data_IF_144166191992
#
_entry.id   IF_144166191992
#
_cell.length_a   1.000
_cell.length_b   1.000
_cell.length_c   1.000
_cell.angle_alpha   90.00
_cell.angle_beta   90.00
_cell.angle_gamma   90.00
#
_symmetry.space_group_name_H-M   'P 1'
#
loop_
_entity.id
_entity.type
_entity.pdbx_description
1 polymer ?
#
# COMPACT_ATOMS: atom_id res chain seq x y z
N UNK A 1 1.28 32.95 -28.09
CA UNK A 1 0.70 31.54 -26.98
C UNK A 1 -0.25 31.87 -26.71
N UNK A 2 -1.41 31.34 -27.50
CA UNK A 2 -2.84 31.94 -27.26
C UNK A 2 -3.18 31.25 -25.75
N UNK A 3 -3.51 31.44 -24.89
CA UNK A 3 -3.82 30.97 -23.45
C UNK A 3 -4.79 30.08 -23.27
N UNK A 4 -4.96 29.16 -23.02
CA UNK A 4 -6.26 28.24 -23.81
C UNK A 4 -6.84 28.72 -22.46
N UNK A 5 -8.43 29.00 -22.73
CA UNK A 5 -9.10 29.71 -22.26
C UNK A 5 -10.28 28.50 -21.49
N UNK A 6 -10.12 28.35 -20.25
CA UNK A 6 -10.79 27.23 -19.68
C UNK A 6 -12.52 27.37 -19.16
N UNK A 7 -12.96 28.80 -19.52
CA UNK A 7 -14.07 29.57 -19.72
C UNK A 7 -15.11 28.17 -20.06
N UNK A 8 -15.61 27.52 -18.63
CA UNK A 8 -16.71 26.39 -18.77
C UNK A 8 -16.67 25.07 -17.94
N UNK A 9 -15.63 24.95 -17.18
CA UNK A 9 -15.64 24.05 -16.54
C UNK A 9 -16.19 24.00 -15.46
N UNK A 10 -17.42 22.81 -15.70
CA UNK A 10 -18.02 22.82 -14.76
C UNK A 10 -17.39 22.01 -13.33
N UNK A 11 -17.36 22.67 -12.16
CA UNK A 11 -16.86 21.41 -11.31
C UNK A 11 -17.59 20.41 -10.91
N UNK A 12 -16.64 19.20 -11.21
CA UNK A 12 -17.16 18.03 -11.03
C UNK A 12 -17.28 18.03 -9.47
N UNK A 13 -18.67 18.30 -8.56
CA UNK A 13 -18.31 18.02 -7.41
C UNK A 13 -19.10 16.38 -6.78
N UNK A 14 -19.80 16.06 -7.60
CA UNK A 14 -20.65 14.78 -7.23
C UNK A 14 -19.60 13.92 -6.62
N UNK A 15 -19.90 13.19 -5.67
CA UNK A 15 -18.81 11.76 -5.24
C UNK A 15 -19.19 11.08 -6.02
N UNK A 16 -20.15 10.42 -6.69
CA UNK A 16 -20.28 9.07 -7.95
C UNK A 16 -19.34 9.93 -8.96
N UNK A 17 -19.82 10.96 -9.18
CA UNK A 17 -19.04 11.37 -11.02
C UNK A 17 -17.19 11.31 -10.56
N UNK A 18 -16.69 11.67 -9.11
CA UNK A 18 -15.44 11.51 -8.74
C UNK A 18 -15.36 9.82 -8.68
N UNK A 19 -15.73 9.53 -8.20
CA UNK A 19 -15.42 7.74 -8.16
C UNK A 19 -15.09 6.96 -9.10
N UNK A 20 -15.74 6.99 -10.41
CA UNK A 20 -15.71 6.98 -11.86
C UNK A 20 -14.56 7.47 -12.58
N UNK A 21 -14.91 8.61 -12.10
CA UNK A 21 -13.41 9.70 -13.08
C UNK A 21 -12.29 8.97 -12.93
N UNK A 22 -11.29 8.84 -13.87
CA UNK A 22 -10.34 7.77 -14.46
C UNK A 22 -8.97 8.64 -13.56
N UNK A 23 -8.18 8.08 -12.56
CA UNK A 23 -7.63 8.41 -11.63
C UNK A 23 -5.87 8.09 -11.80
N UNK A 24 -4.84 8.46 -11.71
CA UNK A 24 -3.51 7.97 -11.80
C UNK A 24 -3.14 8.61 -10.83
N UNK A 25 -2.67 7.05 -10.00
CA UNK A 25 -1.96 7.20 -8.23
C UNK A 25 -0.36 7.39 -8.47
N UNK A 26 0.57 7.72 -7.87
CA UNK A 26 2.03 7.32 -8.32
C UNK A 26 2.44 7.53 -6.94
N UNK A 27 2.01 7.90 -5.98
CA UNK A 27 2.57 8.03 -4.30
C UNK A 27 1.59 6.97 -3.26
N UNK A 28 1.52 5.56 -3.49
CA UNK A 28 0.42 4.93 -2.49
C UNK A 28 1.27 3.42 -1.89
N UNK A 29 1.30 3.90 -0.23
CA UNK A 29 2.50 2.55 0.27
C UNK A 29 1.02 1.84 0.62
N UNK A 30 1.44 0.13 -0.04
CA UNK A 30 0.02 -0.79 0.07
C UNK A 30 0.46 -1.37 1.61
N UNK A 31 1.42 -0.91 2.80
CA UNK A 31 0.96 -0.97 4.15
C UNK A 31 -0.17 -0.56 5.20
N UNK A 32 -0.43 1.06 4.10
CA UNK A 32 -1.29 2.36 4.28
C UNK A 32 -2.02 2.27 3.48
N UNK A 33 -3.16 1.29 3.01
CA UNK A 33 -4.08 1.73 2.32
C UNK A 33 -4.63 -0.29 2.21
N UNK A 34 -4.52 -0.62 3.37
CA UNK A 34 -5.38 -2.26 3.33
C UNK A 34 -7.16 -1.50 3.15
N UNK A 35 -7.51 -2.44 1.94
CA UNK A 35 -9.32 -2.78 2.34
C UNK A 35 -9.54 -3.08 3.68
N UNK A 36 -10.23 -2.49 4.10
CA UNK A 36 -10.77 -2.45 5.75
C UNK A 36 -11.56 -3.86 5.93
N UNK A 37 -12.41 -4.22 5.22
CA UNK A 37 -13.27 -5.56 5.43
C UNK A 37 -12.71 -6.61 5.84
N UNK A 38 -11.16 -6.44 4.51
CA UNK A 38 -10.37 -7.94 4.23
C UNK A 38 -9.40 -7.82 5.53
N UNK A 39 -8.71 -5.96 5.94
CA UNK A 39 -7.67 -6.87 7.12
C UNK A 39 -8.82 -6.44 8.81
N UNK A 40 -10.10 -6.24 8.61
CA UNK A 40 -10.84 -6.80 9.65
C UNK A 40 -11.14 -8.32 10.22
N UNK A 41 -11.21 -8.78 8.92
CA UNK A 41 -11.86 -10.28 8.91
C UNK A 41 -10.34 -11.13 9.23
N UNK A 42 -9.14 -10.68 8.62
CA UNK A 42 -7.41 -11.16 8.77
C UNK A 42 -7.31 -10.73 10.08
N UNK A 43 -7.92 -9.70 10.84
CA UNK A 43 -7.31 -9.19 12.25
C UNK A 43 -8.00 -10.14 13.18
N UNK A 44 -9.51 -10.76 12.52
CA UNK A 44 -10.19 -11.28 13.52
C UNK A 44 -9.60 -12.81 13.26
N UNK A 45 -9.49 -13.71 12.21
CA UNK A 45 -9.08 -14.79 12.32
C UNK A 45 -7.87 -15.31 12.75
N UNK A 46 -6.60 -13.97 12.53
CA UNK A 46 -5.60 -14.24 13.17
C UNK A 46 -5.47 -13.85 14.73
N UNK A 47 -6.46 -13.60 15.53
CA UNK A 47 -6.79 -13.81 17.07
C UNK A 47 -5.99 -12.21 17.42
N UNK A 48 -5.96 -11.16 16.69
CA UNK A 48 -5.34 -10.15 17.21
C UNK A 48 -6.42 -8.83 18.36
N UNK A 49 -5.70 -8.97 18.90
CA UNK A 49 -6.71 -7.91 19.79
C UNK A 49 -7.15 -6.49 19.58
N UNK A 50 -8.34 -6.93 18.88
CA UNK A 50 -8.62 -5.22 17.94
C UNK A 50 -10.13 -5.58 18.14
N UNK A 51 -10.80 -4.56 18.05
CA UNK A 51 -12.26 -4.39 18.27
C UNK A 51 -13.01 -5.14 17.10
N UNK A 52 -14.10 -5.89 17.33
CA UNK A 52 -14.80 -6.87 16.81
C UNK A 52 -15.83 -6.13 15.84
N UNK A 53 -16.28 -5.23 16.38
CA UNK A 53 -17.46 -4.23 15.95
C UNK A 53 -16.43 -3.43 14.66
N UNK A 54 -17.14 -2.90 13.73
CA UNK A 54 -15.85 -2.15 12.58
C UNK A 54 -15.51 -1.10 12.69
N UNK A 55 -16.98 -0.15 13.37
CA UNK A 55 -16.63 1.36 13.28
C UNK A 55 -15.40 1.56 14.77
N UNK A 56 -15.49 0.52 15.63
CA UNK A 56 -14.39 0.87 16.64
C UNK A 56 -13.23 0.00 16.01
N UNK A 57 -13.18 -1.00 15.04
CA UNK A 57 -11.99 -1.35 14.39
C UNK A 57 -11.46 -0.26 13.78
N UNK A 58 -12.12 0.44 12.76
CA UNK A 58 -11.80 1.55 11.75
C UNK A 58 -11.12 2.69 12.93
N UNK A 59 -11.78 3.13 13.90
CA UNK A 59 -10.99 3.88 14.92
C UNK A 59 -9.47 3.48 15.34
N UNK A 60 -9.52 2.09 15.52
CA UNK A 60 -8.63 1.80 16.25
C UNK A 60 -6.90 1.41 15.14
N UNK A 61 -7.31 1.37 14.03
CA UNK A 61 -6.67 0.99 12.74
C UNK A 61 -6.23 2.37 12.05
N UNK A 62 -7.14 3.46 11.57
CA UNK A 62 -6.79 4.32 11.04
C UNK A 62 -6.34 5.79 11.76
N UNK A 63 -5.53 6.77 11.27
CA UNK A 63 -5.34 7.74 11.94
C UNK A 63 -6.63 8.71 11.41
N UNK A 64 -7.17 9.53 12.21
CA UNK A 64 -7.91 10.05 12.50
C UNK A 64 -8.25 11.26 11.27
N UNK A 65 -8.79 11.38 10.22
CA UNK A 65 -8.68 12.82 9.40
C UNK A 65 -8.46 14.03 9.76
N UNK A 66 -9.53 14.04 10.44
CA UNK A 66 -9.45 15.61 11.44
C UNK A 66 -8.99 16.13 12.54
N UNK A 67 -7.89 15.24 13.11
CA UNK A 67 -6.68 15.05 13.98
C UNK A 67 -5.75 15.96 13.52
N UNK A 68 -5.23 16.78 14.49
CA UNK A 68 -3.52 18.02 14.57
C UNK A 68 -2.72 16.56 13.95
N UNK A 69 -1.92 16.85 12.76
CA UNK A 69 -0.69 16.16 12.36
C UNK A 69 0.36 16.01 13.33
N UNK A 70 0.26 14.32 12.85
CA UNK A 70 1.14 14.04 14.24
C UNK A 70 1.68 12.60 13.37
N UNK A 71 2.64 12.83 12.63
CA UNK A 71 3.88 12.18 12.06
C UNK A 71 4.22 10.63 12.33
N UNK A 72 4.52 10.80 14.30
CA UNK A 72 4.78 9.12 14.44
C UNK A 72 3.81 8.11 15.02
N UNK A 73 2.24 8.60 15.49
CA UNK A 73 1.63 8.34 15.83
C UNK A 73 0.89 8.18 14.40
N UNK A 74 0.87 8.70 13.43
CA UNK A 74 0.39 8.16 11.86
C UNK A 74 1.68 6.20 11.68
N UNK A 75 2.82 6.71 11.72
CA UNK A 75 3.77 5.82 11.86
C UNK A 75 3.58 4.31 12.60
N UNK A 76 3.06 4.46 13.70
CA UNK A 76 2.49 3.26 14.30
C UNK A 76 1.61 2.61 14.43
N UNK A 77 0.51 3.22 13.12
CA UNK A 77 -0.72 2.67 12.46
C UNK A 77 -0.17 1.19 11.55
N UNK A 78 1.49 1.39 10.56
CA UNK A 78 2.15 0.35 10.17
C UNK A 78 2.77 -0.67 10.91
N UNK A 79 1.89 -1.83 11.54
CA UNK A 79 1.88 -2.82 12.20
C UNK A 79 2.20 -3.74 11.21
N UNK A 80 3.15 -4.63 12.06
CA UNK A 80 3.89 -5.98 11.07
C UNK A 80 3.07 -7.47 11.47
N UNK A 81 2.20 -6.89 12.78
CA UNK A 81 1.54 -8.57 13.63
C UNK A 81 0.35 -8.60 12.68
N UNK A 82 0.24 -8.17 11.31
CA UNK A 82 -1.22 -8.72 10.88
C UNK A 82 -1.11 -10.34 10.08
N UNK A 83 0.09 -10.14 9.50
CA UNK A 83 0.49 -11.10 8.72
C UNK A 83 0.93 -12.67 9.68
N UNK A 84 0.24 -14.11 9.48
CA UNK A 84 0.26 -15.08 9.85
C UNK A 84 0.39 -15.85 9.30
N UNK A 85 0.55 -15.97 7.98
CA UNK A 85 0.43 -16.58 6.61
C UNK A 85 1.02 -16.04 5.21
N UNK A 86 1.54 -16.86 4.28
CA UNK A 86 1.25 -16.53 2.89
C UNK A 86 0.09 -15.35 2.42
N UNK A 87 -1.19 -16.33 2.43
CA UNK A 87 -2.33 -15.90 2.55
C UNK A 87 -2.65 -14.72 2.92
N UNK A 88 -2.66 -14.39 3.94
CA UNK A 88 -2.92 -13.35 4.38
C UNK A 88 -2.41 -11.86 3.46
N UNK A 89 -1.01 -11.92 3.31
CA UNK A 89 -0.14 -11.19 2.33
C UNK A 89 -0.80 -10.98 1.06
N UNK A 90 -1.39 -12.35 0.31
CA UNK A 90 -1.75 -12.25 -0.72
C UNK A 90 -3.37 -11.93 -0.88
N UNK A 91 -3.91 -12.15 -0.02
CA UNK A 91 -5.16 -11.90 -0.03
C UNK A 91 -5.21 -10.42 0.36
N UNK A 92 -4.90 -9.78 1.31
CA UNK A 92 -4.61 -8.09 1.73
C UNK A 92 -4.13 -7.07 0.22
N UNK A 93 -3.01 -7.95 -0.30
CA UNK A 93 -2.45 -7.05 -1.34
C UNK A 93 -3.38 -7.44 -2.51
N UNK A 94 -4.19 -8.17 -3.11
CA UNK A 94 -5.30 -8.62 -3.88
C UNK A 94 -6.20 -7.75 -3.57
N UNK A 95 -6.86 -7.33 -2.42
CA UNK A 95 -8.88 -6.48 -2.06
C UNK A 95 -7.88 -5.06 -2.24
N UNK A 96 -6.34 -4.76 -1.85
CA UNK A 96 -6.62 -2.97 -1.85
C UNK A 96 -6.23 -2.92 -3.10
N UNK A 97 -6.01 -3.41 -4.40
CA UNK A 97 -5.76 -3.44 -5.53
C UNK A 97 -7.27 -3.04 -5.97
N UNK A 98 -8.29 -3.92 -5.91
CA UNK A 98 -9.42 -4.24 -6.55
C UNK A 98 -10.25 -2.85 -5.64
N UNK A 99 -10.22 -2.24 -4.48
CA UNK A 99 -10.73 -1.14 -3.73
C UNK A 99 -9.91 -0.38 -4.33
N UNK A 100 -8.63 -0.04 -4.98
CA UNK A 100 -7.93 1.28 -5.49
C UNK A 100 -8.66 1.30 -6.93
N UNK A 101 -8.98 0.21 -7.85
CA UNK A 101 -9.94 0.56 -8.76
C UNK A 101 -11.04 0.82 -8.89
N UNK A 102 -11.80 0.17 -7.65
CA UNK A 102 -13.14 1.04 -7.48
C UNK A 102 -13.21 2.39 -7.09
N UNK A 103 -12.44 3.13 -6.37
CA UNK A 103 -11.91 4.42 -6.65
C UNK A 103 -12.19 4.76 -7.99
N UNK A 104 -11.61 4.04 -9.32
CA UNK A 104 -11.44 4.74 -10.37
C UNK A 104 -10.42 5.17 -10.73
N UNK A 105 -8.84 4.68 -10.08
CA UNK A 105 -7.45 4.16 -10.44
C UNK A 105 -7.87 3.34 -11.78
N UNK A 106 -7.12 4.04 -12.14
CA UNK A 106 -6.85 3.35 -13.73
C UNK A 106 -5.28 2.71 -13.72
N UNK A 107 -4.08 3.39 -13.34
CA UNK A 107 -3.14 3.23 -12.94
C UNK A 107 -2.12 3.73 -11.75
N UNK A 108 -1.50 2.48 -11.35
CA UNK A 108 -1.03 3.36 -9.50
C UNK A 108 0.76 2.59 -9.74
N UNK A 109 1.64 3.72 -9.53
CA UNK A 109 2.39 3.27 -8.70
C UNK A 109 2.52 2.26 -7.28
N UNK A 110 2.44 1.44 -6.89
CA UNK A 110 2.05 0.57 -5.63
C UNK A 110 3.73 0.25 -4.78
N UNK A 111 4.08 1.47 -3.92
CA UNK A 111 5.45 0.86 -3.34
C UNK A 111 5.21 -0.08 -2.01
N UNK A 112 5.73 -0.78 -1.66
CA UNK A 112 5.91 -2.04 -0.37
C UNK A 112 6.96 -2.42 -0.32
N UNK A 113 6.93 -2.69 0.81
CA UNK A 113 8.53 -3.01 1.72
C UNK A 113 8.58 -4.81 2.30
N UNK A 114 9.34 -5.40 1.29
CA UNK A 114 9.28 -6.63 1.54
C UNK A 114 10.21 -7.15 3.22
N UNK A 115 10.31 -6.63 3.61
CA UNK A 115 10.77 -6.55 5.05
C UNK A 115 9.43 -6.15 5.69
N UNK A 116 8.95 -5.34 5.98
CA UNK A 116 8.09 -4.82 6.36
C UNK A 116 7.16 -6.55 6.74
N UNK A 117 6.71 -6.83 5.53
CA UNK A 117 5.88 -8.21 5.20
C UNK A 117 6.25 -9.05 6.17
N UNK A 118 7.75 -9.57 5.88
CA UNK A 118 8.83 -10.60 6.41
C UNK A 118 8.73 -10.60 7.71
N UNK A 119 8.98 -9.88 8.58
CA UNK A 119 9.34 -9.64 9.85
C UNK A 119 8.80 -9.98 11.05
N UNK A 120 7.83 -10.34 10.58
CA UNK A 120 6.78 -10.74 11.85
C UNK A 120 7.25 -12.52 11.84
N UNK A 121 7.29 -13.43 10.91
CA UNK A 121 7.10 -14.57 10.46
C UNK A 121 8.46 -15.20 9.90
N UNK A 122 9.08 -13.95 9.89
CA UNK A 122 10.72 -14.38 9.43
C UNK A 122 10.35 -15.43 7.63
N UNK A 123 9.75 -14.77 7.27
CA UNK A 123 9.24 -14.77 5.58
C UNK A 123 10.52 -14.24 4.46
N UNK A 124 10.72 -15.38 3.56
CA UNK A 124 12.17 -15.12 2.70
C UNK A 124 11.44 -13.72 1.65
N UNK A 125 12.19 -12.60 2.03
CA UNK A 125 11.74 -11.39 1.03
C UNK A 125 11.68 -11.50 -0.08
N UNK A 126 12.29 -12.56 -1.00
CA UNK A 126 12.06 -13.20 -2.43
C UNK A 126 10.48 -13.54 -3.01
N UNK A 127 10.18 -14.04 -1.99
CA UNK A 127 8.66 -14.94 -1.97
C UNK A 127 7.82 -14.32 -1.57
N UNK A 128 8.01 -12.60 -0.52
CA UNK A 128 6.99 -11.81 -0.16
C UNK A 128 7.06 -10.97 -1.47
N UNK A 129 7.97 -11.13 -2.54
CA UNK A 129 8.36 -9.87 -3.32
C UNK A 129 7.27 -10.42 -4.28
N UNK A 130 7.56 -11.71 -5.11
CA UNK A 130 7.03 -12.31 -5.74
C UNK A 130 5.12 -12.47 -5.87
N UNK A 131 4.93 -12.74 -4.23
CA UNK A 131 3.51 -13.28 -4.01
C UNK A 131 2.94 -11.74 -3.78
N UNK A 132 3.01 -10.21 -3.55
CA UNK A 132 2.38 -8.88 -3.80
C UNK A 132 2.80 -8.64 -4.99
N UNK A 133 3.26 -8.78 -5.92
CA UNK A 133 3.56 -8.42 -7.61
C UNK A 133 2.38 -9.41 -8.05
N UNK A 134 2.35 -10.52 -8.03
CA UNK A 134 1.29 -11.57 -8.63
C UNK A 134 -0.06 -11.39 -7.92
N UNK A 135 -0.20 -10.99 -6.62
CA UNK A 135 -1.49 -10.75 -6.18
C UNK A 135 -1.81 -9.32 -6.93
N UNK A 136 -1.30 -8.28 -6.41
CA UNK A 136 -1.80 -6.98 -7.24
C UNK A 136 -1.77 -7.03 -8.88
N UNK A 137 -1.21 -7.73 -9.73
CA UNK A 137 -0.93 -8.31 -11.19
C UNK A 137 -2.75 -8.65 -11.34
N UNK A 138 -3.27 -10.21 -10.45
CA UNK A 138 -4.11 -10.87 -10.71
C UNK A 138 -5.28 -9.37 -10.78
N UNK A 139 -5.40 -8.90 -9.22
CA UNK A 139 -6.50 -7.81 -9.22
C UNK A 139 -6.58 -6.95 -10.40
N UNK A 140 -5.56 -6.33 -10.80
CA UNK A 140 -5.41 -5.75 -11.53
C UNK A 140 -6.07 -5.84 -12.97
N UNK A 141 -5.64 -7.10 -13.12
CA UNK A 141 -6.11 -7.79 -14.87
C UNK A 141 -7.72 -8.01 -14.15
N UNK A 142 -8.23 -8.44 -13.30
CA UNK A 142 -9.78 -8.37 -12.92
C UNK A 142 -10.05 -7.20 -12.96
N UNK A 143 -9.49 -6.37 -13.01
CA UNK A 143 -10.41 -4.92 -12.80
C UNK A 143 -10.21 -3.96 -13.87
N UNK A 144 -9.01 -4.35 -14.47
CA UNK A 144 -8.67 -3.53 -15.92
C UNK A 144 -7.95 -2.52 -15.85
N UNK A 145 -7.49 -2.56 -14.62
CA UNK A 145 -6.28 -1.36 -14.33
C UNK A 145 -4.83 -1.73 -14.60
N UNK A 146 -3.93 -0.74 -14.43
CA UNK A 146 -2.25 -1.02 -14.42
C UNK A 146 -1.57 -0.79 -13.13
N UNK A 147 -1.08 -2.14 -12.91
CA UNK A 147 -0.09 -1.43 -11.63
C UNK A 147 1.49 -1.81 -11.77
N UNK A 148 2.40 -0.96 -11.22
CA UNK A 148 3.53 -0.75 -11.66
C UNK A 148 4.31 -0.85 -9.43
N UNK A 149 5.51 -1.55 -9.59
CA UNK A 149 5.46 -1.30 -8.04
C UNK A 149 6.91 -0.36 -8.02
N UNK A 150 7.14 -0.06 -6.85
CA UNK A 150 8.22 0.53 -6.26
C UNK A 150 8.72 -0.14 -5.04
N UNK A 151 9.96 -0.86 -4.61
CA UNK A 151 10.31 -1.30 -3.33
C UNK A 151 10.87 -0.20 -2.56
N UNK A 152 10.47 -0.31 -1.10
CA UNK A 152 10.98 0.84 -0.21
C UNK A 152 11.40 0.05 0.68
N UNK A 153 12.42 1.03 0.88
CA UNK A 153 13.37 0.80 2.09
C UNK A 153 13.13 2.01 3.14
N UNK A 154 13.16 0.84 4.27
CA UNK A 154 12.89 2.03 5.78
C UNK A 154 14.33 2.80 6.66
N UNK A 155 14.52 3.80 6.24
CA UNK A 155 15.23 4.86 7.19
C UNK A 155 15.62 4.19 8.13
N UNK A 156 14.82 4.18 9.21
CA UNK A 156 14.79 4.04 10.92
C UNK A 156 15.34 2.38 11.13
N UNK A 157 14.54 1.64 9.55
CA UNK A 157 14.56 -0.11 10.33
C UNK A 157 16.05 -0.44 9.62
N UNK A 158 16.44 0.24 8.52
CA UNK A 158 17.35 -0.79 7.69
C UNK A 158 18.72 0.01 7.52
N UNK A 159 19.83 -1.08 8.08
CA UNK A 159 21.27 0.07 7.27
C UNK A 159 21.09 -0.17 5.90
N UNK A 160 22.22 0.20 5.60
CA UNK A 160 22.73 0.64 3.91
C UNK A 160 22.61 -0.62 3.51
N UNK A 161 23.77 -1.53 4.95
CA UNK A 161 23.95 -2.94 3.94
C UNK A 161 22.58 -3.47 3.43
N UNK A 162 21.82 -3.67 4.90
CA UNK A 162 20.77 -4.69 4.65
C UNK A 162 19.72 -3.79 3.19
N UNK A 163 19.60 -2.60 2.93
CA UNK A 163 19.33 -1.89 1.83
C UNK A 163 19.62 -2.52 0.07
N UNK A 164 21.09 -2.46 0.32
CA UNK A 164 21.92 -3.38 -0.73
C UNK A 164 21.31 -4.62 -1.11
N UNK A 165 21.33 -5.09 0.13
CA UNK A 165 20.79 -6.88 -0.24
C UNK A 165 19.69 -6.87 -0.51
N UNK A 166 18.27 -6.16 0.09
CA UNK A 166 17.41 -6.31 -0.60
C UNK A 166 17.25 -5.67 -1.47
N UNK A 167 17.99 -4.88 -2.49
CA UNK A 167 18.12 -4.22 -3.69
C UNK A 167 18.68 -5.70 -4.82
N UNK A 168 19.39 -5.87 -4.13
CA UNK A 168 20.27 -7.21 -4.95
C UNK A 168 18.85 -8.33 -5.42
N UNK A 169 18.44 -8.93 -3.99
CA UNK A 169 17.53 -9.73 -3.75
C UNK A 169 16.46 -9.25 -5.08
N UNK A 170 15.04 -8.46 -4.47
CA UNK A 170 14.62 -7.91 -5.78
C UNK A 170 15.14 -7.50 -7.09
N UNK A 171 16.45 -7.06 -7.39
CA UNK A 171 16.68 -7.23 -8.57
C UNK A 171 16.89 -8.78 -9.44
N UNK A 172 17.36 -9.64 -8.30
CA UNK A 172 17.28 -10.86 -9.35
C UNK A 172 16.25 -11.85 -9.35
N UNK A 173 15.18 -11.08 -9.04
CA UNK A 173 13.70 -11.83 -9.48
C UNK A 173 13.55 -11.00 -10.78
N UNK A 174 14.25 -10.48 -11.29
CA UNK A 174 13.96 -10.49 -12.69
C UNK A 174 12.21 -9.67 -13.63
N UNK A 175 11.87 -8.98 -12.32
CA UNK A 175 10.42 -8.88 -12.44
C UNK A 175 10.49 -7.15 -13.20
N UNK A 176 9.93 -7.35 -14.38
CA UNK A 176 9.87 -6.04 -14.90
C UNK A 176 9.17 -5.17 -14.79
N UNK A 177 8.06 -5.66 -14.16
CA UNK A 177 6.89 -4.57 -13.37
C UNK A 177 7.40 -3.81 -11.95
N UNK A 178 8.46 -4.20 -11.46
CA UNK A 178 8.87 -2.90 -10.80
C UNK A 178 10.46 -2.21 -11.74
N UNK A 179 9.38 -1.19 -11.15
CA UNK A 179 9.92 0.03 -12.04
C UNK A 179 11.00 0.97 -11.21
N UNK A 180 11.23 0.59 -9.80
CA UNK A 180 11.76 1.42 -8.99
C UNK A 180 12.07 1.34 -7.80
N UNK A 181 12.22 2.52 -6.73
CA UNK A 181 12.87 2.27 -5.38
C UNK A 181 12.08 3.70 -4.74
N UNK A 182 12.12 3.82 -3.23
CA UNK A 182 11.24 4.58 -2.68
C UNK A 182 12.31 4.33 -1.35
N UNK A 183 12.61 5.34 -0.62
CA UNK A 183 12.87 5.77 0.80
C UNK A 183 11.81 6.33 1.64
N UNK A 184 11.61 5.71 2.63
CA UNK A 184 10.83 5.68 3.33
C UNK A 184 11.47 6.21 4.85
N UNK A 185 10.17 6.61 5.94
CA UNK A 185 10.35 6.39 7.19
C UNK A 185 10.54 8.28 7.56
N UNK A 186 11.20 8.13 9.22
CA UNK A 186 11.15 9.29 9.89
C UNK A 186 12.38 9.88 9.54
N UNK A 187 12.29 10.97 8.63
CA UNK A 187 13.29 11.87 7.66
C UNK A 187 13.71 12.76 8.58
N UNK A 188 13.31 13.11 9.99
CA UNK A 188 13.42 13.96 10.34
C UNK A 188 14.69 13.31 11.48
N UNK A 189 14.50 12.38 12.31
CA UNK A 189 15.64 11.86 13.30
C UNK A 189 16.66 11.10 12.18
N UNK A 190 16.50 10.36 11.18
CA UNK A 190 17.09 9.58 10.46
C UNK A 190 17.62 10.09 8.60
N UNK A 191 17.98 11.79 8.42
CA UNK A 191 18.15 11.92 7.39
C UNK A 191 18.83 11.47 6.08
#
# INVERSE_FOLDING_TARGET
MKGFDVAGSQRISDEATLRTFPKVELHRHLEGTFELTTLHNMAMRNGLDLPKDMAEFKKAVQFPKDSEPDFLKFLSKFRVDWYRTLDDIYDIAYASVLDMANDGIFYIELRFSPEHFALQNDFDRKVITKLVVRAANEAAAEAGIYVRFLITFNRMKQTPKEMIELYEDVKSLKQDEIVGVDLAGDETNYP
#
